data_IF_597743619384
#
_entry.id   IF_597743619384
#
_cell.length_a   1.000
_cell.length_b   1.000
_cell.length_c   1.000
_cell.angle_alpha   90.00
_cell.angle_beta   90.00
_cell.angle_gamma   90.00
#
_symmetry.space_group_name_H-M   'P 1'
#
loop_
_entity.id
_entity.type
_entity.pdbx_description
1 polymer ?
#
# COMPACT_ATOMS: atom_id res chain seq x y z
N UNK A 1 -2.46 74.48 1.32
CA UNK A 1 -3.49 74.10 1.93
C UNK A 1 -4.47 72.80 1.66
N UNK A 2 -5.02 72.26 2.41
CA UNK A 2 -5.68 70.99 1.85
C UNK A 2 -6.89 71.24 0.93
N UNK A 3 -6.91 70.32 -0.28
CA UNK A 3 -7.98 71.08 -0.92
C UNK A 3 -9.37 70.98 -0.56
N UNK A 4 -10.68 71.56 -0.61
CA UNK A 4 -11.90 72.01 -0.52
C UNK A 4 -12.62 70.55 0.13
N UNK A 5 -12.57 69.85 -1.38
CA UNK A 5 -12.54 68.32 -1.49
C UNK A 5 -11.92 67.03 -0.41
N UNK A 6 -10.99 67.52 0.75
CA UNK A 6 -9.85 66.66 1.39
C UNK A 6 -11.05 65.91 2.36
N UNK A 7 -12.02 66.65 3.11
CA UNK A 7 -12.92 66.10 3.61
C UNK A 7 -13.70 65.01 2.78
N UNK A 8 -14.66 64.91 1.55
CA UNK A 8 -15.48 64.35 1.10
C UNK A 8 -14.36 62.95 0.62
N UNK A 9 -12.71 63.31 0.25
CA UNK A 9 -11.88 62.43 -0.12
C UNK A 9 -12.10 61.32 0.98
N UNK A 10 -11.80 61.67 2.26
CA UNK A 10 -11.97 60.57 3.53
C UNK A 10 -13.32 60.08 3.79
N UNK A 11 -14.33 60.76 3.38
CA UNK A 11 -15.60 60.17 3.17
C UNK A 11 -15.65 59.12 2.75
N UNK A 12 -15.42 59.09 1.26
CA UNK A 12 -15.60 58.35 0.03
C UNK A 12 -14.51 57.25 0.40
N UNK A 13 -13.34 57.07 0.81
CA UNK A 13 -12.49 56.36 1.39
C UNK A 13 -13.10 55.20 2.71
N UNK A 14 -13.65 55.87 3.21
CA UNK A 14 -14.07 55.27 4.52
C UNK A 14 -15.57 54.42 3.65
N UNK A 15 -16.18 55.28 3.00
CA UNK A 15 -17.41 54.20 2.81
C UNK A 15 -17.01 52.91 1.37
N UNK A 16 -16.13 53.54 0.78
CA UNK A 16 -15.48 52.30 0.09
C UNK A 16 -14.72 50.95 0.71
N UNK A 17 -14.05 51.07 1.91
CA UNK A 17 -13.82 50.62 2.75
C UNK A 17 -15.08 49.54 3.80
N UNK A 18 -15.60 50.06 4.20
CA UNK A 18 -17.23 49.63 4.81
C UNK A 18 -17.51 48.81 3.67
N UNK A 19 -17.92 49.47 2.24
CA UNK A 19 -17.97 48.77 1.27
C UNK A 19 -17.78 47.36 0.80
N UNK A 20 -16.64 47.52 0.70
CA UNK A 20 -15.58 46.00 0.36
C UNK A 20 -16.00 45.57 2.08
N UNK A 21 -15.84 45.64 3.62
CA UNK A 21 -16.60 44.74 4.46
C UNK A 21 -17.73 44.16 4.59
N UNK A 22 -18.78 45.12 3.83
CA UNK A 22 -20.17 44.36 3.28
C UNK A 22 -19.86 43.25 2.44
N UNK A 23 -19.30 44.04 1.27
CA UNK A 23 -19.44 42.36 0.32
C UNK A 23 -18.90 41.42 0.76
N UNK A 24 -17.95 41.47 1.57
CA UNK A 24 -17.04 40.29 2.16
C UNK A 24 -17.49 39.51 3.21
N UNK A 25 -18.89 40.11 3.83
CA UNK A 25 -19.79 39.57 4.76
C UNK A 25 -20.89 38.69 3.95
N UNK A 26 -21.31 39.25 2.66
CA UNK A 26 -22.17 39.07 2.12
C UNK A 26 -21.94 37.98 1.73
N UNK A 27 -20.45 37.34 0.99
CA UNK A 27 -19.71 36.69 0.56
C UNK A 27 -19.66 35.39 1.66
N UNK A 28 -19.19 35.56 2.71
CA UNK A 28 -19.07 34.30 3.46
C UNK A 28 -20.49 33.94 3.94
N UNK A 29 -22.04 34.44 3.98
CA UNK A 29 -22.80 34.33 4.73
C UNK A 29 -23.31 33.12 3.09
N UNK A 30 -23.28 33.59 2.09
CA UNK A 30 -23.60 32.99 0.77
C UNK A 30 -22.86 31.57 0.80
N UNK A 31 -21.50 31.57 1.42
CA UNK A 31 -21.03 30.40 1.44
C UNK A 31 -20.67 29.46 2.41
N UNK A 32 -21.51 30.06 3.92
CA UNK A 32 -21.45 29.15 4.99
C UNK A 32 -21.54 27.71 4.77
N UNK A 33 -22.02 27.39 4.13
CA UNK A 33 -22.45 25.92 3.76
C UNK A 33 -21.43 25.10 2.62
N UNK A 34 -20.92 26.04 1.74
CA UNK A 34 -20.00 25.31 0.70
C UNK A 34 -18.35 24.65 1.72
N UNK A 35 -18.34 23.48 1.33
CA UNK A 35 -17.03 22.87 1.93
C UNK A 35 -15.76 23.70 1.31
N UNK A 36 -15.34 23.19 2.52
CA UNK A 36 -13.90 23.95 2.72
C UNK A 36 -13.60 25.46 2.51
N UNK A 37 -14.60 25.86 2.42
CA UNK A 37 -15.12 27.65 2.39
C UNK A 37 -14.24 27.93 3.75
N UNK A 38 -13.45 29.37 3.99
CA UNK A 38 -12.79 29.75 5.06
C UNK A 38 -13.43 31.08 4.73
N UNK A 39 -14.05 31.94 6.58
CA UNK A 39 -14.45 32.88 6.38
C UNK A 39 -13.21 34.22 6.47
N UNK A 40 -13.62 34.87 5.29
CA UNK A 40 -12.76 36.30 4.74
C UNK A 40 -12.92 37.47 5.57
N UNK A 41 -11.88 37.94 5.89
CA UNK A 41 -12.12 39.39 6.90
C UNK A 41 -11.41 40.34 6.21
N UNK A 42 -12.01 41.73 5.93
CA UNK A 42 -11.35 42.70 5.44
C UNK A 42 -10.01 43.52 6.38
N UNK A 43 -8.89 42.91 5.70
CA UNK A 43 -7.75 44.65 6.70
C UNK A 43 -7.96 45.41 6.28
N UNK A 44 -7.75 46.67 6.94
CA UNK A 44 -7.98 48.10 7.25
C UNK A 44 -6.87 48.68 8.24
N UNK A 45 -6.17 49.62 7.30
CA UNK A 45 -4.88 50.52 7.80
C UNK A 45 -5.80 51.93 7.29
N UNK A 46 -4.99 52.89 8.04
CA UNK A 46 -5.11 54.04 8.29
C UNK A 46 -4.28 55.07 6.74
N UNK A 47 -4.64 55.63 6.38
CA UNK A 47 -4.08 56.35 5.51
C UNK A 47 -2.78 57.06 6.02
N UNK A 48 -1.86 57.34 5.23
CA UNK A 48 -0.68 58.14 5.70
C UNK A 48 -1.30 59.53 6.28
N UNK A 49 -1.19 60.62 7.26
CA UNK A 49 -1.63 61.59 7.44
C UNK A 49 -1.08 62.62 6.98
N UNK A 50 -1.54 63.34 6.12
CA UNK A 50 -1.18 64.95 5.65
C UNK A 50 -0.76 65.81 7.09
N UNK A 51 0.80 66.06 6.32
CA UNK A 51 1.60 67.03 7.25
C UNK A 51 1.03 68.41 6.64
N UNK A 52 0.47 69.34 7.41
CA UNK A 52 0.18 70.85 6.78
C UNK A 52 0.51 71.80 7.74
N UNK A 53 1.24 71.55 8.56
CA UNK A 53 2.64 72.75 9.28
C UNK A 53 1.67 73.65 9.71
N UNK A 54 0.44 73.18 10.41
CA UNK A 54 -0.29 74.31 11.37
C UNK A 54 -0.27 73.72 12.85
N UNK A 55 -0.82 75.09 13.57
CA UNK A 55 -0.27 74.64 15.08
C UNK A 55 -0.98 73.39 15.70
N UNK A 56 -2.31 72.49 15.28
CA UNK A 56 -2.48 71.13 15.00
C UNK A 56 -2.32 69.82 14.62
N UNK A 57 -0.92 70.27 13.68
CA UNK A 57 -0.24 68.59 14.07
C UNK A 57 -0.43 68.04 12.62
N UNK A 58 -0.52 66.87 12.30
CA UNK A 58 -0.98 65.99 11.15
C UNK A 58 -2.47 66.16 11.04
N UNK A 59 -3.21 65.36 10.18
CA UNK A 59 -4.44 66.00 9.37
C UNK A 59 -4.27 63.87 8.93
N UNK A 60 -5.37 63.12 9.85
CA UNK A 60 -5.83 62.21 9.03
C UNK A 60 -6.07 62.11 7.84
N UNK A 61 -5.77 60.83 6.75
CA UNK A 61 -6.13 61.28 5.52
C UNK A 61 -7.44 60.13 4.82
N UNK A 62 -7.97 59.63 6.03
CA UNK A 62 -8.89 58.21 5.93
C UNK A 62 -8.48 57.28 5.68
N UNK A 63 -9.12 56.36 5.49
CA UNK A 63 -8.45 54.42 5.69
C UNK A 63 -8.93 53.84 4.33
N UNK A 64 -8.13 52.77 4.31
CA UNK A 64 -7.81 51.94 3.18
C UNK A 64 -8.11 50.39 3.77
N UNK A 65 -8.61 49.54 2.57
CA UNK A 65 -8.52 48.30 2.67
C UNK A 65 -7.19 47.54 1.91
N UNK A 66 -6.38 46.94 2.72
CA UNK A 66 -5.46 46.42 2.30
C UNK A 66 -5.43 45.29 1.78
N UNK A 67 -6.09 44.29 2.43
CA UNK A 67 -6.29 43.02 1.75
C UNK A 67 -8.15 42.72 2.33
N UNK A 68 -8.00 41.11 1.57
CA UNK A 68 -9.01 40.41 1.81
C UNK A 68 -8.27 38.96 2.16
N UNK A 69 -8.15 38.95 3.44
CA UNK A 69 -7.81 37.81 4.25
C UNK A 69 -8.76 36.13 4.75
N UNK A 70 -7.85 35.24 4.69
CA UNK A 70 -8.93 34.13 4.36
C UNK A 70 -8.80 33.59 6.60
N UNK A 71 -9.10 33.14 7.14
CA UNK A 71 -8.98 32.86 8.58
C UNK A 71 -8.58 31.14 8.73
N UNK A 72 -8.17 31.26 7.76
CA UNK A 72 -7.64 29.40 7.61
C UNK A 72 -6.39 29.41 8.30
N UNK A 73 -6.08 28.68 8.82
CA UNK A 73 -4.86 28.04 10.06
C UNK A 73 -4.32 26.79 9.53
N UNK A 74 -3.22 26.56 9.01
CA UNK A 74 -1.96 25.79 7.73
C UNK A 74 -1.90 24.59 9.39
N UNK A 75 -1.26 25.21 10.75
CA UNK A 75 -1.52 24.28 11.31
C UNK A 75 -2.56 23.28 12.08
N UNK A 76 -3.90 23.67 11.86
CA UNK A 76 -5.13 22.58 12.21
C UNK A 76 -5.32 22.08 10.78
N UNK A 77 -5.16 22.33 9.49
CA UNK A 77 -5.49 21.93 8.17
C UNK A 77 -3.83 20.68 8.05
N UNK A 78 -2.80 20.67 8.53
CA UNK A 78 -1.95 20.09 8.66
C UNK A 78 -2.09 18.81 9.48
N UNK A 79 -2.84 18.92 10.47
CA UNK A 79 -3.11 17.81 11.95
C UNK A 79 -4.22 17.25 10.99
N UNK A 80 -5.10 17.88 10.54
CA UNK A 80 -6.12 17.40 9.90
C UNK A 80 -5.81 16.42 8.77
N UNK A 81 -5.03 16.54 7.63
CA UNK A 81 -4.64 15.79 6.83
C UNK A 81 -3.78 14.49 7.42
N UNK A 82 -2.84 14.79 8.74
CA UNK A 82 -2.57 13.78 9.14
C UNK A 82 -3.52 12.31 9.83
N UNK A 83 -4.17 13.19 10.78
CA UNK A 83 -5.74 12.35 10.36
C UNK A 83 -6.19 11.56 10.16
N UNK A 84 -6.57 12.33 8.54
CA UNK A 84 -7.12 11.85 7.20
C UNK A 84 -6.93 10.76 6.31
N UNK A 85 -5.14 10.66 6.78
CA UNK A 85 -4.16 9.94 6.24
C UNK A 85 -4.76 8.64 7.24
N UNK A 86 -4.47 8.50 8.73
CA UNK A 86 -4.86 7.37 9.33
C UNK A 86 -6.06 7.14 9.13
N UNK A 87 -7.26 7.75 8.73
CA UNK A 87 -8.71 7.30 8.45
C UNK A 87 -8.37 6.34 7.28
N UNK A 88 -7.91 6.65 5.98
CA UNK A 88 -7.87 6.07 4.69
C UNK A 88 -7.13 4.71 4.89
N UNK A 89 -6.00 5.05 5.68
CA UNK A 89 -5.57 3.63 5.89
C UNK A 89 -6.22 2.54 6.48
N UNK A 90 -6.51 2.73 7.88
CA UNK A 90 -7.57 1.93 8.81
C UNK A 90 -8.97 1.90 8.50
N UNK A 91 -9.36 2.46 7.58
CA UNK A 91 -10.82 1.80 7.21
C UNK A 91 -10.53 1.07 5.73
N UNK A 92 -9.58 1.15 4.71
CA UNK A 92 -9.56 0.26 3.61
C UNK A 92 -8.72 -1.16 4.55
N UNK A 93 -8.18 -1.17 5.74
CA UNK A 93 -7.63 -2.51 6.47
C UNK A 93 -8.91 -3.36 6.73
N UNK A 94 -9.85 -2.77 7.44
CA UNK A 94 -10.82 -2.93 8.49
C UNK A 94 -11.76 -3.28 7.07
N UNK A 95 -11.51 -3.17 6.04
CA UNK A 95 -12.95 -3.53 5.03
C UNK A 95 -12.38 -4.68 4.47
N UNK A 96 -11.21 -4.99 4.29
CA UNK A 96 -10.36 -6.05 3.72
C UNK A 96 -10.24 -7.30 4.76
N UNK A 97 -9.78 -6.57 5.90
CA UNK A 97 -10.47 -7.66 6.59
C UNK A 97 -11.62 -8.19 7.59
N UNK A 98 -12.36 -7.41 7.34
CA UNK A 98 -13.84 -8.14 7.31
C UNK A 98 -14.18 -9.05 6.66
N UNK A 99 -14.01 -8.21 5.10
CA UNK A 99 -14.11 -9.47 4.06
C UNK A 99 -13.14 -10.98 4.39
N UNK A 100 -11.98 -10.91 4.59
CA UNK A 100 -11.28 -12.30 5.03
C UNK A 100 -11.94 -13.10 5.46
N UNK A 101 -12.19 -12.37 6.88
CA UNK A 101 -13.27 -12.73 8.23
C UNK A 101 -14.33 -13.93 7.84
N UNK A 102 -15.04 -12.93 6.69
CA UNK A 102 -16.03 -13.18 5.89
C UNK A 102 -16.34 -14.73 4.98
N UNK A 103 -15.24 -14.40 4.51
CA UNK A 103 -14.52 -15.71 3.80
C UNK A 103 -14.32 -17.30 4.47
N UNK A 104 -13.61 -16.88 5.43
CA UNK A 104 -13.07 -18.18 6.31
C UNK A 104 -14.03 -18.54 7.26
N UNK A 105 -15.10 -17.40 8.03
CA UNK A 105 -16.02 -17.80 8.93
C UNK A 105 -17.10 -16.95 8.73
N UNK A 106 -18.05 -17.04 7.68
CA UNK A 106 -18.79 -16.59 7.45
C UNK A 106 -20.16 -16.77 8.22
N UNK A 107 -20.86 -15.89 8.44
CA UNK A 107 -21.74 -15.45 9.91
C UNK A 107 -22.37 -16.75 9.57
N UNK A 108 -23.06 -16.72 11.02
CA UNK A 108 -23.85 -18.26 11.27
C UNK A 108 -24.87 -18.81 10.94
N UNK A 109 -25.53 -18.44 10.02
CA UNK A 109 -26.88 -18.84 9.00
C UNK A 109 -26.16 -19.55 7.34
N UNK A 110 -24.55 -19.52 7.36
CA UNK A 110 -24.42 -19.98 6.33
C UNK A 110 -24.19 -22.16 5.93
N UNK A 111 -24.90 -22.31 6.19
CA UNK A 111 -24.80 -23.84 5.30
C UNK A 111 -23.31 -24.18 4.87
N UNK A 112 -22.87 -23.18 4.30
CA UNK A 112 -21.40 -23.62 3.87
C UNK A 112 -20.48 -22.78 4.09
N UNK A 113 -19.58 -23.31 5.09
CA UNK A 113 -18.47 -23.00 5.94
C UNK A 113 -17.32 -24.27 6.24
N UNK A 114 -16.00 -23.67 6.38
CA UNK A 114 -15.23 -24.65 6.30
C UNK A 114 -14.95 -25.20 7.45
N UNK A 115 -15.75 -24.38 8.83
CA UNK A 115 -16.33 -25.11 10.12
C UNK A 115 -17.15 -25.81 10.14
N UNK A 116 -18.61 -25.66 9.15
CA UNK A 116 -19.67 -26.51 9.59
C UNK A 116 -19.16 -28.07 8.65
N UNK A 117 -18.10 -27.97 7.74
CA UNK A 117 -17.77 -29.07 6.92
C UNK A 117 -16.78 -30.08 7.90
N UNK A 118 -16.28 -29.32 8.24
CA UNK A 118 -15.09 -29.96 9.47
C UNK A 118 -16.00 -30.80 10.43
N UNK A 119 -16.90 -30.03 10.78
CA UNK A 119 -18.01 -30.53 11.88
C UNK A 119 -18.54 -31.57 11.54
N UNK A 120 -19.45 -31.50 10.63
CA UNK A 120 -19.76 -32.48 9.56
C UNK A 120 -19.43 -34.05 9.48
N UNK A 121 -17.64 -33.24 8.75
CA UNK A 121 -16.79 -34.60 8.24
C UNK A 121 -15.99 -35.38 9.90
N UNK A 122 -15.98 -34.73 11.28
CA UNK A 122 -15.87 -35.21 12.57
C UNK A 122 -16.97 -35.85 13.04
N UNK A 123 -18.34 -35.37 12.65
CA UNK A 123 -19.33 -36.39 13.27
C UNK A 123 -19.71 -37.71 12.47
N UNK A 124 -19.42 -37.40 11.41
CA UNK A 124 -19.38 -38.66 9.80
C UNK A 124 -18.41 -40.12 10.64
N UNK A 125 -17.12 -39.68 11.07
CA UNK A 125 -16.26 -40.32 11.63
C UNK A 125 -16.67 -40.73 12.96
N UNK A 126 -17.42 -40.26 13.37
CA UNK A 126 -17.98 -40.51 15.24
C UNK A 126 -18.75 -42.06 14.77
N UNK A 127 -19.65 -41.58 13.99
CA UNK A 127 -20.87 -42.93 13.02
C UNK A 127 -20.34 -43.95 12.53
N UNK A 128 -19.06 -43.82 12.15
CA UNK A 128 -18.31 -44.74 11.67
C UNK A 128 -17.53 -45.48 12.57
N UNK A 129 -16.93 -45.37 13.78
CA UNK A 129 -16.81 -45.74 14.86
C UNK A 129 -17.83 -46.89 15.23
N UNK A 130 -18.86 -46.75 15.62
CA UNK A 130 -20.07 -47.57 15.78
C UNK A 130 -20.60 -48.76 14.61
N UNK A 131 -20.47 -48.45 13.19
CA UNK A 131 -21.21 -49.17 12.11
C UNK A 131 -20.15 -49.12 11.00
N UNK A 132 -18.52 -49.67 11.40
CA UNK A 132 -17.55 -49.50 10.41
C UNK A 132 -17.60 -50.47 9.13
N UNK A 133 -18.53 -51.43 9.53
CA UNK A 133 -19.15 -51.99 8.17
C UNK A 133 -20.61 -51.79 7.22
N UNK A 134 -20.70 -50.27 7.31
CA UNK A 134 -22.14 -50.35 6.97
C UNK A 134 -21.33 -49.32 5.70
N UNK A 135 -21.40 -49.68 4.18
CA UNK A 135 -20.84 -49.09 2.83
C UNK A 135 -21.53 -47.42 3.06
N UNK A 136 -22.63 -47.09 3.14
CA UNK A 136 -23.29 -45.94 3.30
C UNK A 136 -22.66 -44.84 4.13
N UNK A 137 -22.52 -45.30 5.44
CA UNK A 137 -21.84 -44.76 6.20
C UNK A 137 -20.22 -44.30 5.71
N UNK A 138 -19.67 -45.01 5.05
CA UNK A 138 -18.42 -44.71 4.84
C UNK A 138 -18.33 -44.12 3.17
N UNK A 139 -19.45 -43.89 2.43
CA UNK A 139 -19.60 -43.12 1.34
C UNK A 139 -19.95 -41.93 1.91
N UNK A 140 -20.38 -41.30 3.15
CA UNK A 140 -20.83 -40.36 3.58
C UNK A 140 -19.47 -39.71 4.06
N UNK A 141 -18.91 -40.35 4.86
CA UNK A 141 -17.78 -39.82 5.57
C UNK A 141 -16.56 -38.94 3.92
N UNK A 142 -16.22 -39.90 3.14
CA UNK A 142 -16.28 -39.78 1.52
C UNK A 142 -17.02 -38.48 1.22
N UNK A 143 -17.84 -38.11 1.40
CA UNK A 143 -18.77 -37.20 0.35
C UNK A 143 -18.67 -35.68 1.58
N UNK A 144 -18.27 -36.12 2.77
CA UNK A 144 -18.38 -34.73 3.51
C UNK A 144 -16.66 -34.71 3.55
N UNK A 145 -15.54 -34.95 3.35
CA UNK A 145 -14.41 -35.03 3.16
C UNK A 145 -14.39 -33.95 1.55
N UNK A 146 -15.07 -34.67 0.79
CA UNK A 146 -15.05 -33.95 -0.83
C UNK A 146 -15.63 -32.23 -0.32
N UNK A 147 -16.23 -32.14 0.24
CA UNK A 147 -17.49 -30.74 0.82
C UNK A 147 -16.34 -29.80 1.67
N UNK A 148 -15.60 -30.67 2.39
CA UNK A 148 -14.43 -30.15 3.39
C UNK A 148 -13.36 -29.42 2.11
N UNK A 149 -12.97 -30.38 1.39
CA UNK A 149 -12.31 -29.91 0.04
C UNK A 149 -12.48 -29.12 -1.03
N UNK A 150 -14.06 -29.03 -0.78
CA UNK A 150 -14.24 -27.91 -1.62
C UNK A 150 -14.90 -26.54 -0.82
N UNK A 151 -14.72 -26.39 0.29
CA UNK A 151 -15.04 -24.97 0.89
C UNK A 151 -13.85 -24.84 1.48
N UNK A 152 -12.71 -25.14 1.48
CA UNK A 152 -11.42 -24.74 1.23
C UNK A 152 -10.71 -24.04 0.24
N UNK A 153 -10.87 -24.96 -1.33
CA UNK A 153 -10.67 -24.44 -2.66
C UNK A 153 -11.34 -23.56 -2.90
N UNK A 154 -13.17 -23.14 -2.15
CA UNK A 154 -13.27 -22.23 -2.83
C UNK A 154 -13.12 -20.45 -1.78
N UNK A 155 -12.73 -21.24 -0.81
CA UNK A 155 -11.68 -20.22 0.22
C UNK A 155 -10.77 -19.67 -0.56
N UNK A 156 -9.60 -20.56 -0.94
CA UNK A 156 -8.33 -19.70 -1.25
C UNK A 156 -8.93 -18.80 -2.83
N UNK A 157 -9.89 -19.33 -3.68
CA UNK A 157 -10.19 -18.78 -4.76
C UNK A 157 -10.63 -17.44 -4.53
N UNK A 158 -11.59 -17.42 -3.65
CA UNK A 158 -11.94 -15.90 -2.88
C UNK A 158 -10.50 -15.14 -2.23
N UNK A 159 -9.38 -15.65 -1.85
CA UNK A 159 -8.72 -15.10 -0.94
C UNK A 159 -7.84 -14.13 -2.23
N UNK A 160 -7.57 -15.24 -3.48
CA UNK A 160 -7.06 -14.74 -4.73
C UNK A 160 -7.54 -13.48 -5.59
N UNK A 161 -8.89 -14.04 -5.75
CA UNK A 161 -9.94 -12.94 -6.28
C UNK A 161 -9.68 -11.57 -5.66
N UNK A 162 -9.73 -11.83 -4.20
CA UNK A 162 -9.22 -10.21 -3.33
C UNK A 162 -8.01 -9.85 -3.63
N UNK A 163 -7.26 -10.49 -3.57
CA UNK A 163 -5.84 -9.92 -3.61
C UNK A 163 -5.85 -9.06 -5.42
N UNK A 164 -6.64 -10.05 -6.27
CA UNK A 164 -7.12 -9.09 -7.79
C UNK A 164 -7.93 -7.81 -7.42
N UNK A 165 -8.95 -8.07 -6.67
CA UNK A 165 -9.28 -6.72 -5.99
C UNK A 165 -8.53 -5.18 -6.04
N UNK A 166 -8.00 -5.87 -4.68
CA UNK A 166 -7.10 -5.12 -3.60
C UNK A 166 -6.10 -4.31 -5.11
N UNK A 167 -5.09 -5.19 -6.05
CA UNK A 167 -4.67 -4.81 -6.76
C UNK A 167 -5.39 -3.91 -7.67
N UNK A 168 -6.40 -4.09 -8.43
CA UNK A 168 -7.14 -2.84 -8.89
C UNK A 168 -7.70 -1.59 -8.31
N UNK A 169 -7.90 -2.14 -7.31
CA UNK A 169 -7.88 -0.74 -6.14
C UNK A 169 -6.91 0.26 -6.18
N UNK A 170 -5.28 -0.37 -6.48
CA UNK A 170 -4.19 0.23 -6.01
C UNK A 170 -4.40 1.29 -7.31
N UNK A 171 -4.19 0.38 -8.72
CA UNK A 171 -4.31 1.50 -9.67
C UNK A 171 -4.84 2.40 -10.49
N UNK A 172 -6.35 1.86 -9.48
CA UNK A 172 -7.72 2.99 -9.27
C UNK A 172 -7.12 3.98 -8.34
N UNK A 173 -6.60 4.15 -7.26
CA UNK A 173 -6.12 5.03 -6.36
C UNK A 173 -4.71 5.60 -6.64
N UNK A 174 -3.94 5.20 -7.35
CA UNK A 174 -3.43 5.65 -7.93
C UNK A 174 -3.54 6.86 -9.09
N UNK A 175 -4.51 6.23 -10.21
CA UNK A 175 -5.13 7.08 -10.98
C UNK A 175 -5.82 8.48 -10.04
N UNK A 176 -6.06 8.57 -9.69
CA UNK A 176 -6.98 9.29 -8.57
C UNK A 176 -6.00 10.37 -7.77
N UNK A 177 -4.74 9.59 -7.64
CA UNK A 177 -3.70 10.76 -7.02
C UNK A 177 -3.12 11.47 -8.28
N UNK A 178 -2.99 10.61 -9.18
CA UNK A 178 -2.21 11.46 -10.49
C UNK A 178 -3.53 12.80 -11.05
N UNK A 179 -4.80 12.35 -10.92
CA UNK A 179 -6.08 13.43 -11.03
C UNK A 179 -5.98 14.34 -10.20
N UNK A 180 -5.96 14.21 -8.74
CA UNK A 180 -5.62 15.80 -7.70
C UNK A 180 -4.07 16.19 -7.95
N UNK A 181 -3.17 15.71 -8.28
CA UNK A 181 -1.86 16.14 -8.75
C UNK A 181 -2.17 17.59 -9.57
N UNK A 182 -2.42 16.89 -10.49
CA UNK A 182 -2.57 17.40 -12.01
C UNK A 182 -3.65 18.71 -11.64
N UNK A 183 -5.14 18.36 -10.81
CA UNK A 183 -5.54 20.03 -10.51
C UNK A 183 -5.03 20.81 -9.15
N UNK A 184 -4.19 20.10 -8.41
CA UNK A 184 -3.59 20.98 -7.50
C UNK A 184 -2.64 21.95 -8.54
N UNK A 185 -1.94 21.73 -9.32
CA UNK A 185 -0.80 22.16 -10.23
C UNK A 185 -1.34 23.07 -11.39
N UNK A 186 -3.07 22.85 -12.06
CA UNK A 186 -3.62 23.68 -12.29
C UNK A 186 -4.29 24.78 -11.53
N UNK A 187 -4.59 24.86 -10.25
CA UNK A 187 -5.31 25.73 -9.11
C UNK A 187 -3.67 26.51 -8.63
N UNK A 188 -2.35 26.05 -8.48
CA UNK A 188 -1.13 26.60 -8.42
C UNK A 188 -0.68 27.76 -9.49
N UNK A 189 -1.13 27.09 -10.55
CA UNK A 189 -0.92 28.10 -11.39
C UNK A 189 -1.90 29.26 -11.81
N UNK A 190 -3.14 29.07 -11.31
CA UNK A 190 -3.96 30.11 -11.47
C UNK A 190 -3.85 30.68 -9.99
N UNK A 191 -3.74 30.43 -9.16
CA UNK A 191 -3.35 31.53 -7.59
C UNK A 191 -2.07 32.24 -8.70
N UNK A 192 -1.08 31.63 -8.65
CA UNK A 192 -0.21 32.54 -9.26
C UNK A 192 -0.02 33.17 -10.43
N UNK A 193 -1.39 33.30 -11.24
CA UNK A 193 -1.34 34.70 -12.29
C UNK A 193 -2.33 35.47 -11.33
N UNK A 194 -3.36 35.42 -10.65
CA UNK A 194 -3.77 36.31 -9.87
C UNK A 194 -3.00 37.37 -8.51
N UNK A 195 -2.01 36.25 -8.35
CA UNK A 195 -1.16 36.73 -6.86
C UNK A 195 0.17 37.74 -7.51
N UNK A 196 0.55 37.38 -8.75
CA UNK A 196 1.74 38.31 -9.04
C UNK A 196 0.92 40.03 -9.25
N UNK A 197 0.06 40.25 -9.41
CA UNK A 197 -0.76 41.55 -9.35
C UNK A 197 -1.42 41.85 -8.53
N UNK A 198 -0.74 41.44 -6.83
CA UNK A 198 -0.82 41.39 -5.80
C UNK A 198 -2.04 41.23 -5.32
N UNK A 199 -3.21 40.49 -6.23
CA UNK A 199 -4.76 40.22 -5.86
C UNK A 199 -4.52 38.65 -4.26
N UNK A 200 -5.03 38.52 -3.75
CA UNK A 200 -5.24 37.35 -3.10
C UNK A 200 -6.20 36.44 -3.32
N UNK A 201 -5.76 35.20 -4.11
CA UNK A 201 -6.94 33.82 -4.31
C UNK A 201 -7.14 33.35 -3.38
N UNK A 202 -8.43 33.95 -2.57
CA UNK A 202 -8.76 32.81 -1.17
C UNK A 202 -9.54 32.15 -2.02
N UNK A 203 -10.41 32.14 -2.57
CA UNK A 203 -11.28 31.26 -3.21
C UNK A 203 -10.88 29.65 -4.06
N UNK A 204 -9.75 30.00 -4.74
CA UNK A 204 -8.87 29.33 -5.39
C UNK A 204 -7.75 28.27 -4.20
N UNK A 205 -7.63 29.38 -3.26
CA UNK A 205 -6.69 28.53 -2.00
C UNK A 205 -7.86 27.78 -1.28
N UNK A 206 -8.76 28.12 -1.16
CA UNK A 206 -9.48 26.75 -0.48
C UNK A 206 -9.84 25.61 -1.08
N UNK A 207 -10.13 26.03 -2.73
CA UNK A 207 -10.06 24.44 -3.75
C UNK A 207 -9.09 23.95 -3.43
N UNK A 208 -8.11 24.11 -3.43
CA UNK A 208 -6.78 23.63 -3.90
C UNK A 208 -6.43 22.69 -1.95
N UNK A 209 -6.65 23.62 -1.10
CA UNK A 209 -6.92 22.74 -0.08
C UNK A 209 -8.10 21.48 0.35
N UNK A 210 -9.65 21.56 -0.65
CA UNK A 210 -10.45 21.09 -0.42
C UNK A 210 -9.60 19.72 -1.02
N UNK A 211 -9.00 19.83 -2.59
CA UNK A 211 -8.26 18.98 -3.05
C UNK A 211 -7.18 17.94 -2.20
N UNK A 212 -6.32 18.52 -1.67
CA UNK A 212 -5.17 18.51 -0.76
C UNK A 212 -5.71 17.30 0.47
N UNK A 213 -6.70 17.92 0.99
CA UNK A 213 -7.81 17.23 2.34
C UNK A 213 -8.01 15.67 1.45
N UNK A 214 -8.65 15.64 0.26
CA UNK A 214 -9.15 14.34 -0.62
C UNK A 214 -8.14 13.62 -0.74
N UNK A 215 -6.92 14.21 -0.75
CA UNK A 215 -5.46 13.62 -1.47
C UNK A 215 -4.59 12.95 -0.02
N UNK A 216 -4.71 13.47 0.53
CA UNK A 216 -4.52 12.95 2.34
C UNK A 216 -5.07 11.82 2.78
N UNK A 217 -6.46 11.30 2.22
CA UNK A 217 -6.74 10.53 2.45
C UNK A 217 -6.36 9.10 2.03
N UNK A 218 -6.07 9.17 0.33
CA UNK A 218 -5.06 8.48 -0.17
C UNK A 218 -3.92 8.18 0.18
N UNK A 219 -3.26 9.48 0.40
CA UNK A 219 -1.60 8.85 0.88
C UNK A 219 -1.02 10.18 2.06
N UNK A 220 0.08 9.79 2.32
CA UNK A 220 0.49 10.68 3.78
C UNK A 220 1.25 11.92 2.23
N UNK A 221 0.76 12.99 2.36
CA UNK A 221 1.54 13.93 2.16
C UNK A 221 2.28 15.27 2.59
N UNK A 222 2.93 15.46 2.67
CA UNK A 222 4.19 17.09 2.91
C UNK A 222 3.48 18.12 2.30
N UNK A 223 3.17 18.88 2.43
CA UNK A 223 2.93 20.29 1.59
C UNK A 223 3.50 21.53 1.88
N UNK A 224 4.81 22.01 1.15
CA UNK A 224 5.34 23.40 1.63
C UNK A 224 5.17 24.58 1.01
N UNK A 225 4.47 25.25 1.36
CA UNK A 225 4.97 26.99 0.61
C UNK A 225 5.95 27.77 1.29
N UNK A 226 6.17 28.26 -0.04
CA UNK A 226 7.46 29.22 0.09
C UNK A 226 7.33 30.84 -0.53
N UNK A 227 7.38 31.75 -0.25
CA UNK A 227 7.72 32.90 -0.83
C UNK A 227 8.97 32.87 -1.33
N UNK A 228 9.30 33.27 -2.56
CA UNK A 228 10.35 33.66 -3.43
C UNK A 228 11.29 34.85 -2.65
N UNK A 229 12.76 34.13 -2.19
CA UNK A 229 13.43 34.91 -1.43
C UNK A 229 13.62 36.10 -1.63
N UNK A 230 13.50 36.80 -2.99
CA UNK A 230 13.85 37.71 -3.59
C UNK A 230 12.72 38.90 -2.89
N UNK A 231 11.27 38.12 -2.78
CA UNK A 231 10.41 38.61 -2.40
C UNK A 231 9.65 39.59 -3.72
N UNK A 232 9.57 38.85 -5.25
CA UNK A 232 9.63 39.53 -6.43
C UNK A 232 9.09 37.80 -6.95
N UNK A 233 8.03 37.61 -7.49
CA UNK A 233 7.33 36.58 -7.94
C UNK A 233 6.01 35.61 -7.33
N UNK A 234 6.25 34.56 -7.42
CA UNK A 234 5.13 33.65 -6.88
C UNK A 234 6.02 32.90 -6.02
N UNK A 235 4.85 32.50 -5.23
CA UNK A 235 4.85 31.52 -4.52
C UNK A 235 5.71 30.04 -4.46
N UNK A 236 6.42 29.30 -4.44
CA UNK A 236 6.72 27.98 -4.47
C UNK A 236 5.99 26.96 -3.73
N UNK A 237 4.68 26.56 -4.32
CA UNK A 237 4.06 25.21 -3.91
C UNK A 237 4.34 23.37 -4.05
N UNK A 238 4.93 23.15 -3.17
CA UNK A 238 5.27 22.08 -3.23
C UNK A 238 4.34 20.77 -2.68
N UNK A 239 3.92 19.48 -2.97
CA UNK A 239 3.93 18.49 -2.53
C UNK A 239 4.17 17.00 -2.60
N UNK A 240 4.85 16.58 -1.38
CA UNK A 240 5.78 15.51 -1.81
C UNK A 240 4.77 14.49 -1.35
N UNK A 241 5.37 13.13 -1.92
CA UNK A 241 4.54 11.98 -1.58
C UNK A 241 5.58 10.54 -1.66
N UNK A 242 5.65 10.27 -0.11
CA UNK A 242 6.30 8.47 -0.19
C UNK A 242 7.98 9.09 -0.60
N UNK A 243 8.68 10.43 -0.22
CA UNK A 243 9.84 11.25 -0.50
C UNK A 243 10.03 11.09 -1.70
N UNK A 244 8.82 11.03 -2.79
CA UNK A 244 9.16 11.83 -4.32
C UNK A 244 8.33 13.36 -4.13
N UNK A 245 8.35 13.82 -4.96
CA UNK A 245 7.64 15.14 -5.36
C UNK A 245 6.72 15.09 -6.55
N UNK A 246 5.54 14.92 -6.30
CA UNK A 246 4.22 14.98 -6.63
C UNK A 246 3.95 16.03 -7.62
N UNK A 247 3.75 17.29 -6.80
CA UNK A 247 3.63 18.36 -7.06
C UNK A 247 4.56 19.56 -7.63
N UNK A 248 5.20 20.21 -7.93
CA UNK A 248 6.13 21.64 -8.24
C UNK A 248 5.50 22.78 -8.66
N UNK A 249 4.94 23.45 -8.09
CA UNK A 249 4.11 24.60 -8.14
C UNK A 249 3.26 24.84 -9.64
N UNK A 250 3.51 24.63 -10.73
CA UNK A 250 2.71 24.75 -11.42
C UNK A 250 2.87 22.95 -12.66
N UNK A 251 4.16 22.27 -11.91
CA UNK A 251 3.69 20.67 -12.41
C UNK A 251 3.49 19.57 -11.87
N UNK A 252 3.26 18.99 -12.34
CA UNK A 252 3.23 17.35 -11.84
C UNK A 252 3.69 16.29 -12.09
N UNK A 253 4.24 15.61 -11.14
CA UNK A 253 4.72 13.98 -11.26
C UNK A 253 3.55 13.27 -11.44
N UNK A 254 3.63 12.08 -11.88
CA UNK A 254 2.57 10.98 -12.18
C UNK A 254 3.19 9.57 -11.40
N UNK A 255 2.57 8.88 -10.82
CA UNK A 255 3.13 7.51 -10.86
C UNK A 255 2.07 6.50 -11.80
N UNK A 256 3.00 5.74 -11.96
CA UNK A 256 2.75 4.72 -12.79
C UNK A 256 2.41 3.42 -12.36
N UNK A 257 1.70 2.85 -12.47
CA UNK A 257 1.11 1.26 -12.35
C UNK A 257 1.34 0.08 -13.52
N UNK A 258 2.79 -0.17 -12.88
CA UNK A 258 2.98 -1.45 -14.21
C UNK A 258 3.00 -3.20 -13.88
N UNK A 259 2.36 -3.78 -14.56
CA UNK A 259 1.94 -5.43 -14.23
C UNK A 259 3.30 -6.51 -14.09
N UNK A 260 3.73 -6.54 -13.49
CA UNK A 260 4.85 -7.22 -13.00
C UNK A 260 4.62 -8.51 -12.96
N UNK A 261 5.01 -9.62 -14.25
CA UNK A 261 5.13 -10.60 -13.81
C UNK A 261 5.98 -12.03 -13.51
N UNK A 262 6.49 -11.18 -12.05
CA UNK A 262 7.25 -11.88 -11.27
C UNK A 262 6.48 -12.16 -10.18
N UNK A 263 6.17 -13.27 -9.43
CA UNK A 263 5.76 -13.43 -8.49
C UNK A 263 6.90 -13.04 -6.92
N UNK A 264 5.93 -12.72 -6.09
CA UNK A 264 6.95 -12.73 -4.79
C UNK A 264 6.74 -13.69 -3.60
N UNK A 265 5.16 -14.45 -3.57
CA UNK A 265 4.43 -15.61 -2.95
C UNK A 265 4.32 -16.57 -3.80
N UNK A 266 4.25 -18.14 -3.44
CA UNK A 266 3.88 -18.92 -4.13
C UNK A 266 2.52 -18.67 -4.80
N UNK A 267 1.49 -17.98 -3.46
CA UNK A 267 0.10 -17.96 -4.04
C UNK A 267 -0.29 -16.48 -4.36
N UNK A 268 0.70 -15.69 -4.40
CA UNK A 268 0.24 -14.51 -5.58
C UNK A 268 -0.38 -14.56 -7.34
N UNK A 269 -0.82 -13.84 -6.82
CA UNK A 269 -1.84 -13.54 -8.47
C UNK A 269 -0.62 -13.13 -9.26
N UNK A 270 -0.89 -13.32 -10.89
CA UNK A 270 -0.03 -13.15 -11.72
C UNK A 270 -0.33 -11.25 -12.31
N UNK A 271 0.96 -10.57 -12.27
CA UNK A 271 0.33 -9.27 -12.69
C UNK A 271 0.28 -8.38 -11.59
N UNK A 272 0.69 -8.58 -10.51
CA UNK A 272 0.53 -7.46 -9.11
C UNK A 272 1.57 -5.96 -9.78
N UNK A 273 0.44 -5.00 -9.40
CA UNK A 273 1.52 -3.92 -9.97
C UNK A 273 2.58 -3.24 -8.52
N UNK A 274 3.32 -2.86 -10.04
CA UNK A 274 4.72 -2.58 -9.33
C UNK A 274 4.00 -0.59 -9.62
N UNK A 275 4.80 0.16 -8.84
CA UNK A 275 4.84 1.20 -8.63
C UNK A 275 5.60 1.98 -9.58
N UNK A 276 6.00 3.40 -9.90
CA UNK A 276 6.94 3.94 -11.07
C UNK A 276 6.71 5.04 -10.96
N UNK A 277 7.83 6.07 -10.48
CA UNK A 277 7.69 7.31 -11.09
C UNK A 277 7.78 7.80 -12.49
N UNK A 278 7.04 8.76 -13.04
CA UNK A 278 7.14 8.99 -14.50
C UNK A 278 8.24 9.92 -15.13
N UNK A 279 9.59 10.38 -14.18
CA UNK A 279 11.15 10.34 -14.16
C UNK A 279 11.63 9.26 -14.29
N UNK A 280 11.28 7.97 -13.91
CA UNK A 280 11.74 6.68 -14.49
C UNK A 280 13.03 6.39 -12.94
N UNK A 281 11.97 6.61 -11.80
CA UNK A 281 12.84 5.77 -10.51
C UNK A 281 11.83 5.31 -9.44
N UNK A 282 11.96 3.97 -8.92
CA UNK A 282 11.00 3.26 -8.51
C UNK A 282 10.56 3.89 -7.18
N UNK A 283 8.90 3.09 -7.49
CA UNK A 283 8.23 4.27 -5.98
C UNK A 283 8.49 3.08 -4.82
N UNK A 284 8.79 3.62 -3.49
CA UNK A 284 9.37 2.98 -2.85
C UNK A 284 7.76 2.41 -2.12
N UNK A 285 7.29 1.35 -2.29
CA UNK A 285 5.71 0.63 -2.02
C UNK A 285 5.75 0.37 -0.48
N UNK A 286 6.84 0.03 -0.16
CA UNK A 286 7.04 -0.53 1.37
C UNK A 286 7.92 0.27 2.48
N UNK A 287 7.06 1.87 1.70
CA UNK A 287 7.92 3.29 2.83
C UNK A 287 6.40 3.51 4.06
N UNK A 288 7.29 3.01 5.28
CA UNK A 288 6.40 3.87 6.38
C UNK A 288 5.44 4.55 6.44
N UNK A 289 5.96 6.14 5.70
CA UNK A 289 5.45 7.06 5.55
C UNK A 289 4.35 7.41 4.43
N UNK A 290 4.37 6.05 3.72
CA UNK A 290 2.98 6.45 2.86
C UNK A 290 1.90 6.70 2.89
N UNK A 291 1.59 6.16 4.17
CA UNK A 291 0.38 6.83 4.96
C UNK A 291 -0.92 6.06 3.78
N UNK A 292 -2.08 6.45 4.47
CA UNK A 292 -3.40 6.96 3.92
C UNK A 292 -3.80 5.25 3.41
N UNK A 293 -4.59 5.59 1.65
CA UNK A 293 -5.85 4.30 1.72
C UNK A 293 -4.42 3.46 0.58
N UNK A 294 -3.31 3.94 -0.24
CA UNK A 294 -2.31 3.62 -0.78
C UNK A 294 -1.88 2.51 0.05
N UNK A 295 -1.15 2.93 1.20
CA UNK A 295 -0.35 2.15 2.14
C UNK A 295 -1.55 1.04 2.49
N UNK A 296 -2.33 1.13 3.04
CA UNK A 296 -3.09 0.35 3.97
C UNK A 296 -3.47 -1.05 2.41
N UNK A 297 -4.18 -0.39 1.06
CA UNK A 297 -4.05 -1.61 0.06
C UNK A 297 -3.12 -2.00 0.28
N UNK A 298 -1.40 -1.52 -0.28
CA UNK A 298 -0.47 -2.22 -0.22
C UNK A 298 -0.22 -3.41 0.51
N UNK A 299 -0.46 -2.77 2.06
CA UNK A 299 -0.47 -3.91 3.39
C UNK A 299 -1.59 -4.61 3.15
N UNK A 300 -2.43 -4.69 2.75
CA UNK A 300 -3.40 -6.04 2.42
C UNK A 300 -3.04 -6.94 1.56
N UNK A 301 -2.66 -6.24 0.53
CA UNK A 301 -2.11 -7.13 -0.78
C UNK A 301 -1.12 -7.97 -0.59
N UNK A 302 0.31 -7.21 -0.34
CA UNK A 302 1.00 -7.90 -0.09
C UNK A 302 1.81 -8.36 1.39
N UNK A 303 0.95 -8.28 2.60
CA UNK A 303 1.53 -8.40 3.85
C UNK A 303 1.39 -10.23 3.97
N UNK A 304 2.89 -10.51 4.36
CA UNK A 304 3.06 -11.54 5.10
C UNK A 304 3.85 -11.75 6.30
N UNK A 305 3.19 -11.08 7.03
CA UNK A 305 3.91 -11.00 8.77
C UNK A 305 5.40 -10.62 8.66
N UNK A 306 5.80 -9.97 8.28
CA UNK A 306 7.22 -10.21 8.16
C UNK A 306 8.06 -11.99 7.86
N UNK A 307 7.46 -12.87 7.29
CA UNK A 307 7.33 -14.08 6.86
C UNK A 307 8.27 -13.99 5.56
N UNK A 308 9.01 -14.02 4.79
CA UNK A 308 9.71 -14.01 3.95
C UNK A 308 10.92 -14.95 3.57
N UNK A 309 10.81 -15.66 2.64
CA UNK A 309 12.33 -16.62 2.78
C UNK A 309 13.53 -15.45 3.25
N UNK A 310 14.18 -16.29 3.74
CA UNK A 310 15.53 -15.71 4.04
C UNK A 310 16.35 -16.60 4.51
N UNK A 311 17.79 -16.97 3.85
CA UNK A 311 18.75 -17.66 3.57
C UNK A 311 20.02 -17.25 3.10
N UNK A 312 21.40 -18.12 3.64
CA UNK A 312 22.65 -17.92 3.10
C UNK A 312 22.66 -18.37 2.28
N UNK A 313 23.49 -17.06 1.13
CA UNK A 313 24.40 -17.64 -0.18
C UNK A 313 25.52 -18.32 -0.11
N UNK A 314 25.72 -19.44 -0.31
CA UNK A 314 26.64 -20.33 -0.18
C UNK A 314 27.52 -20.63 -1.51
N UNK A 315 26.96 -20.81 -2.61
CA UNK A 315 27.50 -20.96 -3.87
C UNK A 315 26.78 -20.38 -4.89
N UNK A 316 27.86 -20.05 -6.22
CA UNK A 316 27.52 -19.64 -7.74
C UNK A 316 28.18 -20.75 -8.48
N UNK A 317 26.88 -20.67 -9.18
CA UNK A 317 27.90 -21.09 -10.77
C UNK A 317 27.61 -20.75 -11.84
N UNK A 318 28.53 -19.77 -12.84
CA UNK A 318 27.84 -19.33 -13.90
C UNK A 318 28.18 -20.72 -15.20
N UNK A 319 27.13 -20.37 -16.20
CA UNK A 319 27.09 -21.41 -17.06
C UNK A 319 27.30 -23.37 -16.38
N UNK A 320 26.38 -23.72 -15.32
CA UNK A 320 26.35 -24.69 -14.88
C UNK A 320 25.59 -25.85 -16.07
N UNK A 321 26.67 -26.79 -16.63
CA UNK A 321 26.03 -27.67 -17.50
C UNK A 321 25.17 -28.75 -17.32
N UNK A 322 25.03 -28.77 -15.89
CA UNK A 322 23.99 -29.79 -15.34
C UNK A 322 22.65 -28.87 -15.26
N UNK A 323 22.65 -27.63 -15.74
CA UNK A 323 21.62 -26.87 -15.77
C UNK A 323 20.95 -26.21 -17.13
N UNK A 324 21.83 -27.12 -18.12
CA UNK A 324 21.74 -26.36 -19.42
C UNK A 324 22.26 -25.43 -19.65
N UNK A 325 23.51 -24.83 -19.33
CA UNK A 325 24.47 -24.04 -19.18
C UNK A 325 24.48 -22.41 -18.42
N UNK A 326 22.74 -22.57 -17.90
CA UNK A 326 22.48 -21.45 -17.06
C UNK A 326 23.10 -21.38 -16.29
N UNK A 327 22.95 -19.95 -15.47
CA UNK A 327 23.33 -19.41 -14.37
C UNK A 327 22.91 -20.10 -13.09
N UNK A 328 23.58 -20.11 -12.36
CA UNK A 328 22.82 -20.68 -10.75
C UNK A 328 22.96 -20.57 -9.41
N UNK A 329 22.52 -20.26 -8.76
CA UNK A 329 22.65 -19.61 -7.15
C UNK A 329 22.23 -20.86 -6.22
N UNK A 330 22.98 -21.19 -5.02
CA UNK A 330 23.29 -22.26 -3.68
C UNK A 330 22.88 -21.30 -2.71
N UNK A 331 21.49 -21.61 -2.12
CA UNK A 331 21.30 -21.05 -1.08
C UNK A 331 21.16 -22.14 0.07
N UNK A 332 21.98 -21.49 1.11
CA UNK A 332 21.37 -22.51 2.28
C UNK A 332 20.61 -22.17 3.75
N UNK A 333 19.76 -22.53 4.12
CA UNK A 333 19.09 -22.41 5.28
C UNK A 333 19.41 -23.64 6.59
N UNK A 334 19.60 -22.94 7.67
CA UNK A 334 19.56 -23.76 8.41
C UNK A 334 18.35 -23.48 9.73
N UNK A 335 17.13 -22.37 9.19
CA UNK A 335 16.83 -22.23 9.97
C UNK A 335 14.99 -23.15 9.66
N UNK A 336 15.23 -24.03 8.99
CA UNK A 336 14.28 -25.01 8.41
C UNK A 336 14.81 -26.56 9.27
N UNK A 337 14.71 -26.29 10.62
CA UNK A 337 14.57 -28.10 10.99
C UNK A 337 14.19 -28.82 10.69
N UNK A 338 14.45 -30.47 10.81
CA UNK A 338 13.89 -31.11 9.89
C UNK A 338 12.85 -31.50 10.68
N UNK A 339 12.24 -30.94 11.64
CA UNK A 339 10.48 -30.90 12.22
C UNK A 339 9.84 -30.44 10.90
N UNK A 340 10.62 -28.57 10.67
CA UNK A 340 10.16 -27.92 9.74
C UNK A 340 10.07 -28.26 8.11
N UNK A 341 10.83 -29.23 7.49
CA UNK A 341 11.10 -30.09 6.48
C UNK A 341 10.20 -30.25 5.61
N UNK A 342 9.69 -30.88 6.24
CA UNK A 342 8.36 -31.79 5.19
C UNK A 342 7.44 -30.32 4.97
N UNK A 343 8.04 -29.18 5.09
CA UNK A 343 6.45 -28.17 4.62
C UNK A 343 7.40 -27.43 4.21
N UNK A 344 7.97 -27.73 2.50
CA UNK A 344 8.17 -26.69 1.67
C UNK A 344 6.92 -25.41 1.74
N UNK A 345 5.69 -25.76 1.89
CA UNK A 345 4.67 -24.32 2.43
C UNK A 345 5.26 -23.26 3.49
N UNK A 346 6.03 -23.62 4.19
CA UNK A 346 6.20 -22.78 4.65
C UNK A 346 7.51 -21.73 4.19
N UNK A 347 7.91 -22.19 3.03
CA UNK A 347 8.83 -21.71 2.07
C UNK A 347 8.59 -20.05 1.53
N UNK A 348 7.42 -19.84 1.07
CA UNK A 348 6.55 -19.27 0.43
C UNK A 348 7.25 -19.07 -0.78
N UNK A 349 7.76 -19.84 -1.41
CA UNK A 349 8.95 -19.35 -2.63
C UNK A 349 7.98 -19.85 -3.74
N UNK A 350 7.56 -18.86 -5.33
CA UNK A 350 6.90 -19.68 -5.96
C UNK A 350 8.16 -20.27 -7.01
N UNK A 351 7.39 -21.45 -7.73
CA UNK A 351 8.23 -22.74 -7.66
C UNK A 351 8.52 -22.42 -9.06
N UNK A 352 8.14 -21.19 -9.87
CA UNK A 352 8.46 -20.97 -11.33
C UNK A 352 8.71 -19.31 -11.13
N UNK A 353 9.26 -18.55 -12.06
CA UNK A 353 9.49 -16.71 -12.04
C UNK A 353 9.35 -16.01 -11.11
N UNK A 354 9.75 -16.20 -9.98
CA UNK A 354 10.26 -15.66 -8.34
C UNK A 354 11.70 -14.66 -8.38
N UNK A 355 11.56 -14.23 -7.75
CA UNK A 355 12.83 -12.97 -7.54
C UNK A 355 13.83 -13.29 -6.47
N UNK A 356 14.59 -13.47 -6.31
CA UNK A 356 15.78 -13.34 -5.12
C UNK A 356 16.12 -12.20 -5.08
N UNK A 357 16.46 -11.71 -4.27
CA UNK A 357 17.47 -10.38 -3.82
C UNK A 357 18.30 -10.82 -2.97
N UNK A 358 19.12 -10.06 -3.74
CA UNK A 358 20.41 -10.29 -2.70
C UNK A 358 22.08 -8.73 -3.10
N UNK A 359 22.22 -8.36 -1.56
CA UNK A 359 22.45 -7.28 -1.70
C UNK A 359 22.06 -6.21 -2.52
N UNK A 360 20.86 -6.14 -2.15
CA UNK A 360 20.18 -4.84 -2.86
C UNK A 360 19.62 -4.87 -4.49
N UNK A 361 19.73 -5.93 -4.78
CA UNK A 361 19.85 -6.35 -6.41
C UNK A 361 19.26 -8.12 -6.68
N UNK A 362 18.10 -7.90 -7.42
CA UNK A 362 17.27 -8.55 -7.68
C UNK A 362 17.73 -9.57 -9.12
N UNK A 363 17.79 -10.82 -8.72
CA UNK A 363 17.83 -12.23 -9.67
C UNK A 363 16.63 -12.74 -10.10
N UNK A 364 16.34 -12.56 -10.83
CA UNK A 364 15.24 -13.24 -11.65
C UNK A 364 15.08 -14.82 -11.92
N UNK A 365 14.81 -15.97 -11.20
CA UNK A 365 15.09 -17.50 -11.65
C UNK A 365 13.90 -17.79 -12.02
N UNK A 366 13.62 -18.64 -12.87
CA UNK A 366 13.28 -19.84 -13.87
C UNK A 366 12.45 -21.23 -12.65
N UNK A 367 12.86 -21.54 -12.16
CA UNK A 367 13.18 -22.53 -11.14
C UNK A 367 13.97 -22.36 -10.07
N UNK A 368 13.82 -23.60 -9.16
CA UNK A 368 14.39 -24.20 -8.09
C UNK A 368 14.19 -25.64 -7.74
N UNK A 369 15.70 -25.99 -7.54
CA UNK A 369 15.20 -26.94 -6.42
C UNK A 369 15.87 -27.36 -4.90
N UNK A 370 15.32 -28.18 -4.01
CA UNK A 370 15.85 -28.25 -3.16
C UNK A 370 16.06 -29.65 -2.26
N UNK A 371 17.45 -29.68 -1.58
CA UNK A 371 17.80 -31.02 -0.91
C UNK A 371 18.29 -30.96 0.27
N UNK A 372 17.95 -31.65 0.74
CA UNK A 372 18.25 -31.67 2.58
C UNK A 372 19.25 -32.48 2.75
N UNK A 373 20.49 -32.14 3.58
CA UNK A 373 21.46 -32.60 4.23
C UNK A 373 20.73 -33.73 5.38
N UNK A 374 21.78 -34.68 5.87
CA UNK A 374 21.41 -36.05 6.98
C UNK A 374 21.54 -35.15 8.47
N UNK A 375 22.33 -33.74 8.26
CA UNK A 375 21.68 -32.46 9.42
C UNK A 375 20.96 -31.65 9.48
N UNK A 376 20.34 -32.00 8.68
CA UNK A 376 18.17 -31.01 8.41
C UNK A 376 18.72 -29.80 7.79
N UNK A 377 20.05 -29.61 7.14
CA UNK A 377 20.40 -28.60 6.18
C UNK A 377 19.64 -28.54 5.49
N UNK A 378 19.37 -28.02 4.58
CA UNK A 378 18.63 -26.99 3.39
C UNK A 378 19.22 -26.55 2.37
N UNK A 379 19.34 -27.26 1.24
CA UNK A 379 20.07 -26.34 0.14
C UNK A 379 19.08 -26.34 -1.18
N UNK A 380 18.82 -25.03 -1.24
CA UNK A 380 18.19 -24.62 -2.67
C UNK A 380 19.43 -24.16 -3.81
N UNK A 381 19.06 -24.81 -4.72
CA UNK A 381 19.25 -24.51 -6.05
C UNK A 381 18.39 -23.74 -6.96
N UNK A 382 18.82 -22.56 -7.26
CA UNK A 382 18.04 -21.40 -8.53
C UNK A 382 18.82 -21.33 -9.06
N UNK A 383 17.79 -22.04 -10.69
CA UNK A 383 18.21 -21.31 -12.18
C UNK A 383 17.87 -20.12 -12.40
N UNK A 384 18.89 -19.14 -12.62
CA UNK A 384 18.36 -18.01 -13.21
C UNK A 384 17.68 -17.78 -14.46
N UNK A 385 16.79 -17.05 -15.00
CA UNK A 385 16.67 -16.71 -16.16
C UNK A 385 17.87 -16.09 -16.89
N UNK A 386 18.04 -15.17 -16.37
CA UNK A 386 19.20 -14.25 -17.02
C UNK A 386 20.70 -15.02 -16.69
N UNK A 387 21.77 -14.93 -17.97
CA UNK A 387 22.83 -15.01 -16.90
C UNK A 387 24.27 -14.40 -16.61
N UNK A 388 24.70 -14.54 -15.47
CA UNK A 388 25.39 -13.93 -14.66
C UNK A 388 26.47 -12.94 -15.51
N UNK A 389 26.32 -11.63 -15.79
CA UNK A 389 27.67 -11.34 -15.86
C UNK A 389 28.97 -11.16 -14.98
N UNK A 390 30.11 -10.85 -15.79
CA UNK A 390 31.22 -10.78 -14.78
C UNK A 390 31.54 -10.03 -13.80
N UNK A 391 31.05 -8.89 -13.64
CA UNK A 391 30.61 -8.18 -12.68
C UNK A 391 29.65 -8.54 -11.64
N UNK A 392 28.69 -8.90 -11.96
CA UNK A 392 28.04 -9.79 -11.37
C UNK A 392 28.17 -10.87 -10.43
N UNK A 393 29.20 -11.94 -10.86
CA UNK A 393 29.30 -12.86 -10.54
C UNK A 393 30.56 -12.71 -9.38
N UNK A 394 31.37 -11.56 -9.69
CA UNK A 394 32.63 -10.54 -8.88
C UNK A 394 31.99 -9.88 -7.50
N UNK A 395 30.95 -9.55 -7.52
CA UNK A 395 29.65 -9.05 -6.46
C UNK A 395 29.55 -10.03 -6.10
N UNK A 396 28.63 -10.85 -6.17
CA UNK A 396 28.41 -12.38 -5.26
C UNK A 396 29.41 -12.59 -4.76
N UNK A 397 30.42 -13.20 -5.21
CA UNK A 397 31.61 -13.55 -4.53
C UNK A 397 31.85 -12.53 -3.10
N UNK A 398 32.12 -11.49 -3.71
CA UNK A 398 32.51 -10.71 -2.65
C UNK A 398 31.63 -10.37 -1.36
N UNK A 399 29.95 -10.79 -1.63
CA UNK A 399 28.73 -10.68 -0.77
C UNK A 399 28.97 -12.55 0.04
N UNK A 400 29.54 -13.45 -0.51
CA UNK A 400 29.66 -14.38 0.14
C UNK A 400 30.52 -14.69 1.12
N UNK A 401 31.87 -13.87 0.55
CA UNK A 401 32.94 -13.69 1.39
C UNK A 401 33.45 -12.80 2.49
N UNK A 402 32.17 -11.89 2.55
CA UNK A 402 31.42 -10.98 3.54
C UNK A 402 31.91 -11.17 5.03
N UNK A 403 32.85 -11.23 6.09
CA UNK A 403 32.04 -11.49 7.82
C UNK A 403 31.09 -11.46 8.29
N UNK A 404 30.18 -10.40 7.56
CA UNK A 404 28.77 -10.11 8.20
C UNK A 404 27.85 -11.13 7.59
N UNK A 405 27.17 -12.12 8.47
CA UNK A 405 26.28 -12.88 7.97
C UNK A 405 24.83 -12.67 7.44
N UNK A 406 24.38 -11.82 8.22
CA UNK A 406 23.38 -10.32 7.24
C UNK A 406 23.34 -9.86 5.76
N UNK A 407 24.51 -9.58 5.55
CA UNK A 407 25.09 -8.87 4.18
C UNK A 407 25.28 -10.80 3.26
N UNK A 408 25.25 -11.49 3.35
CA UNK A 408 25.31 -12.92 2.99
C UNK A 408 23.82 -13.54 2.66
N UNK A 409 22.81 -13.03 3.60
CA UNK A 409 21.34 -13.20 3.05
C UNK A 409 20.72 -13.28 1.64
N UNK A 410 19.73 -14.33 0.90
CA UNK A 410 19.08 -14.06 0.07
C UNK A 410 17.89 -13.73 0.93
N UNK A 411 17.18 -12.91 0.09
CA UNK A 411 15.48 -12.84 0.53
C UNK A 411 14.75 -13.24 -0.86
N UNK A 412 13.55 -13.51 -0.44
CA UNK A 412 12.55 -13.85 -1.96
C UNK A 412 11.16 -12.72 -1.69
N UNK A 413 11.19 -11.57 -1.49
CA UNK A 413 10.34 -10.79 -1.35
C UNK A 413 10.63 -9.83 -0.55
N UNK A 414 9.72 -9.04 -0.34
CA UNK A 414 9.84 -7.96 1.27
C UNK A 414 9.25 -8.53 2.14
N UNK A 415 9.52 -8.22 3.49
CA UNK A 415 9.30 -8.55 4.63
C UNK A 415 8.25 -7.63 5.10
N UNK A 416 7.24 -7.84 5.02
CA UNK A 416 5.75 -6.77 5.32
C UNK A 416 5.49 -7.23 6.46
N UNK A 417 5.36 -6.24 7.90
CA UNK A 417 5.03 -6.79 9.51
C UNK A 417 3.75 -6.36 9.26
N UNK A 418 2.54 -7.17 8.01
CA UNK A 418 1.43 -6.55 8.68
C UNK A 418 0.79 -7.69 7.58
N UNK A 419 -0.65 -8.67 8.22
CA UNK A 419 -0.97 -9.67 8.22
C UNK A 419 -2.35 -9.40 6.77
N UNK A 420 -1.26 -9.53 5.64
CA UNK A 420 -2.36 -8.89 4.75
C UNK A 420 -3.13 -10.51 3.93
N UNK A 421 -2.99 -10.53 2.61
CA UNK A 421 -3.89 -11.59 2.29
C UNK A 421 -2.67 -12.79 2.01
N UNK A 422 -1.94 -12.52 1.57
CA UNK A 422 -0.69 -13.82 1.33
C UNK A 422 -0.21 -14.34 2.92
N UNK A 423 -0.73 -13.60 3.65
CA UNK A 423 -0.60 -14.62 5.41
C UNK A 423 -1.79 -15.27 5.08
N UNK A 424 -2.88 -14.97 4.86
CA UNK A 424 -3.79 -15.73 4.85
C UNK A 424 -3.95 -16.75 4.41
N UNK A 425 -3.29 -16.60 3.08
CA UNK A 425 -3.72 -17.71 1.77
C UNK A 425 -2.15 -18.90 2.29
N UNK A 426 -1.12 -18.50 2.99
CA UNK A 426 -0.49 -19.19 3.89
C UNK A 426 -0.52 -20.38 4.84
N UNK A 427 -1.31 -19.59 5.88
CA UNK A 427 -2.14 -19.76 6.77
C UNK A 427 -3.24 -21.23 6.50
N UNK A 428 -4.17 -20.92 5.40
CA UNK A 428 -4.66 -21.96 5.02
C UNK A 428 -3.82 -22.93 4.57
N UNK A 429 -2.80 -22.54 3.54
CA UNK A 429 -2.51 -23.58 2.83
C UNK A 429 -1.46 -24.72 4.02
N UNK A 430 -0.81 -24.35 4.89
CA UNK A 430 -0.59 -24.63 6.06
C UNK A 430 -1.52 -25.63 6.89
N UNK A 431 -2.34 -25.21 7.42
CA UNK A 431 -3.55 -26.31 8.04
C UNK A 431 -4.19 -27.53 7.27
N UNK A 432 -4.22 -27.29 5.39
CA UNK A 432 -4.99 -27.66 4.86
C UNK A 432 -3.84 -29.12 4.65
N UNK A 433 -2.18 -28.74 4.46
CA UNK A 433 -1.33 -29.90 4.14
C UNK A 433 -1.27 -30.30 6.02
N UNK A 434 -1.06 -29.73 6.66
CA UNK A 434 -0.96 -30.52 8.21
C UNK A 434 -1.68 -31.67 8.55
N UNK A 435 -3.36 -31.01 8.07
CA UNK A 435 -4.58 -31.55 8.38
C UNK A 435 -4.47 -33.08 7.49
N UNK A 436 -3.87 -32.92 6.19
CA UNK A 436 -4.51 -33.99 5.31
C UNK A 436 -3.28 -34.78 5.75
N UNK A 437 -1.93 -34.27 5.56
CA UNK A 437 -1.18 -35.09 6.50
C UNK A 437 -0.84 -35.82 7.59
N UNK A 438 -1.44 -35.57 8.58
CA UNK A 438 -1.81 -36.06 9.94
C UNK A 438 -2.92 -37.39 9.72
N UNK A 439 -4.14 -36.65 8.82
CA UNK A 439 -5.10 -37.54 8.87
C UNK A 439 -4.96 -39.09 8.06
N UNK A 440 -4.12 -38.42 6.22
CA UNK A 440 -3.44 -39.96 5.98
C UNK A 440 -2.65 -40.55 6.54
N UNK A 441 -1.49 -40.62 7.28
CA UNK A 441 -1.18 -40.79 8.77
C UNK A 441 -1.53 -42.03 9.16
N UNK A 442 -2.89 -41.29 10.14
CA UNK A 442 -3.71 -42.05 10.69
C UNK A 442 -4.38 -43.20 10.00
N UNK A 443 -4.71 -42.98 8.80
CA UNK A 443 -5.85 -44.10 7.62
C UNK A 443 -5.11 -45.21 7.48
N UNK A 444 -3.91 -44.51 7.13
CA UNK A 444 -2.95 -45.80 6.42
C UNK A 444 -2.24 -46.49 7.82
N UNK A 445 -2.34 -46.38 8.73
CA UNK A 445 -2.44 -47.29 10.03
C UNK A 445 -3.27 -48.64 10.04
N UNK A 446 -4.67 -48.07 9.70
CA UNK A 446 -5.83 -49.00 9.46
C UNK A 446 -5.84 -50.32 8.32
N UNK A 447 -7.14 -51.02 8.56
CA UNK A 447 -7.21 -52.27 7.32
C UNK A 447 -8.51 -51.65 6.63
N UNK A 448 -8.67 -51.92 5.47
CA UNK A 448 -9.71 -51.81 4.51
C UNK A 448 -10.43 -53.61 5.16
N UNK A 449 -11.33 -53.91 4.48
CA UNK A 449 -12.58 -54.96 4.46
C UNK A 449 -11.77 -56.13 3.27
N UNK A 450 -10.65 -56.11 2.81
CA UNK A 450 -9.98 -57.11 2.38
C UNK A 450 -8.50 -57.43 3.46
N UNK A 451 -8.20 -57.01 4.37
CA UNK A 451 -7.35 -56.86 4.97
C UNK A 451 -6.02 -56.29 4.43
N UNK A 452 -6.34 -55.43 3.75
CA UNK A 452 -5.07 -54.53 2.96
C UNK A 452 -5.15 -53.52 3.75
N UNK A 453 -3.85 -52.89 4.08
CA UNK A 453 -3.47 -51.10 4.78
C UNK A 453 -4.59 -49.74 3.89
N UNK A 454 -4.92 -49.02 4.70
CA UNK A 454 -5.63 -48.07 4.34
C UNK A 454 -4.96 -47.56 3.39
N UNK A 455 -5.51 -46.42 2.43
CA UNK A 455 -5.23 -45.74 1.68
C UNK A 455 -5.49 -44.38 2.02
N UNK A 456 -4.80 -42.98 1.20
CA UNK A 456 -4.80 -41.66 1.75
C UNK A 456 -6.45 -41.40 1.32
N UNK A 457 -7.00 -40.27 2.50
CA UNK A 457 -8.32 -40.14 1.90
C UNK A 457 -7.83 -38.86 1.14
N UNK A 458 -7.23 -37.98 1.61
CA UNK A 458 -6.73 -36.68 1.02
C UNK A 458 -5.78 -36.47 0.37
N UNK A 459 -6.13 -36.71 -1.27
CA UNK A 459 -5.21 -36.90 -2.49
C UNK A 459 -4.70 -35.65 -2.87
N UNK A 460 -3.96 -35.12 -3.03
CA UNK A 460 -3.76 -34.26 -4.20
C UNK A 460 -3.49 -34.42 -5.54
N UNK A 461 -4.21 -33.84 -6.22
CA UNK A 461 -4.08 -34.47 -7.88
C UNK A 461 -3.06 -33.43 -8.75
N UNK A 462 -2.28 -32.69 -8.02
CA UNK A 462 -1.70 -31.30 -8.54
C UNK A 462 -0.89 -31.19 -7.95
N UNK A 463 0.09 -31.42 -7.13
CA UNK A 463 1.53 -31.09 -6.26
C UNK A 463 2.49 -30.71 -7.83
N UNK A 464 2.81 -28.95 -7.82
CA UNK A 464 3.81 -28.69 -8.49
C UNK A 464 3.92 -28.15 -7.82
#
# INVERSE_FOLDING_TARGET
MPSTFFGLNIAVSGMSTYNAGLTTTGHNISNVKTKGYSRQTVEQSAKEAVSLRTSYGMLGAGVDATAILSSRDDYYDAKYRISNTTVGKYSTESFYLSSIEDCIYPKEDSEGSITNSLDSFFSSLKYLTTSSMDQTIRAQVAGYADTLSYYVRDAAVKLQNMQVDVNTEIETTVKQINAYAAQIASLNKQINTLEVYGDRANDLRDQRAVILDKLSELADINVTEKAPADGNGTNQFIVTLGGGVLVDTAQNNTINAEGSTNKVSQNDVVNLYRLEWSYGQEFDMYNTTLGGKLQGLIEMRDGNNAENFKATLTGLKKNDTAKGGKSTLTITSDQYSSANASNLSKLDLPASDGVLTIGNVDYEYESFSATVAADGTYTYTFVLKEELSDDGVTRLQNIMRDPNPEKRLASAGDSIAFRGIPYYMTQLNEFVRTFSANFNMLQNKGYDLDGKLGKDLFVATNVT
#
